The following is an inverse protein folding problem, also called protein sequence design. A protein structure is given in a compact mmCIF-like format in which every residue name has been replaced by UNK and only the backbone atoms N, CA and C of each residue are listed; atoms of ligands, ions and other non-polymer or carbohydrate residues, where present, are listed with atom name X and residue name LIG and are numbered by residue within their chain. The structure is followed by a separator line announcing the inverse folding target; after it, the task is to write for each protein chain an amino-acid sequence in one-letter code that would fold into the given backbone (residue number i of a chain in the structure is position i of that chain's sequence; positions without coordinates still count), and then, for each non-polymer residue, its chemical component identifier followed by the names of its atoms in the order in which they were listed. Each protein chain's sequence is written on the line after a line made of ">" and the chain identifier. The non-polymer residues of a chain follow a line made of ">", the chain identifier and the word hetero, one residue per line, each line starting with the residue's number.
data_IF_831925086886
#
_entry.id   IF_831925086886
#
_cell.length_a   1.000
_cell.length_b   1.000
_cell.length_c   1.000
_cell.angle_alpha   90.00
_cell.angle_beta   90.00
_cell.angle_gamma   90.00
#
_symmetry.space_group_name_H-M   'P 1'
#
loop_
_entity.id
_entity.type
_entity.pdbx_description
1 polymer ?
#
# COMPACT_ATOMS: atom_id res chain seq x y z
N UNK A 1 32.31 -7.19 47.23
CA UNK A 1 31.12 -6.90 46.48
C UNK A 1 31.95 -6.43 45.36
N UNK A 2 30.55 -6.87 44.37
CA UNK A 2 31.44 -6.99 43.06
C UNK A 2 30.74 -5.56 42.27
N UNK A 3 31.67 -5.42 41.34
CA UNK A 3 31.54 -4.37 41.00
C UNK A 3 31.66 -5.02 39.12
N UNK A 4 30.41 -4.85 38.88
CA UNK A 4 30.32 -5.44 37.35
C UNK A 4 30.00 -4.00 36.49
N UNK A 5 30.77 -4.12 35.53
CA UNK A 5 31.51 -3.39 34.78
C UNK A 5 30.86 -3.94 33.80
N UNK A 6 29.61 -3.17 33.25
CA UNK A 6 28.65 -3.82 31.76
C UNK A 6 29.01 -3.05 30.73
N UNK A 7 30.11 -4.09 30.16
CA UNK A 7 30.69 -3.82 28.97
C UNK A 7 29.73 -3.95 27.50
N UNK A 8 29.28 -2.24 27.53
CA UNK A 8 28.43 -2.37 26.71
C UNK A 8 29.48 -2.12 24.85
N UNK A 9 28.95 -3.68 24.16
CA UNK A 9 29.60 -4.16 23.20
C UNK A 9 28.92 -2.88 21.90
N UNK A 10 30.09 -1.94 21.70
CA UNK A 10 29.81 -1.15 19.96
C UNK A 10 29.81 -2.72 19.62
N UNK A 11 28.65 -2.22 18.60
CA UNK A 11 28.91 -2.67 17.28
C UNK A 11 27.50 -1.70 16.35
N UNK A 12 28.45 -0.94 16.31
CA UNK A 12 28.11 -0.14 15.08
C UNK A 12 29.09 1.07 14.69
N UNK A 13 30.16 -0.01 14.06
CA UNK A 13 31.01 0.88 13.32
C UNK A 13 30.64 0.46 11.58
N UNK A 14 29.47 0.81 11.32
CA UNK A 14 29.38 1.26 9.60
C UNK A 14 28.45 2.41 8.97
N UNK A 15 28.40 3.32 9.66
CA UNK A 15 27.87 4.43 8.84
C UNK A 15 29.11 4.40 7.97
N UNK A 16 29.20 3.98 7.13
CA UNK A 16 29.53 3.43 5.46
C UNK A 16 28.09 4.74 4.86
N UNK A 17 28.13 5.31 4.47
CA UNK A 17 27.32 6.43 3.88
C UNK A 17 25.94 5.46 3.38
N UNK A 18 24.48 5.98 3.98
CA UNK A 18 23.82 5.33 3.34
C UNK A 18 23.93 5.83 1.23
N UNK A 19 24.05 5.15 0.35
CA UNK A 19 24.74 5.70 -0.74
C UNK A 19 23.09 5.65 -1.24
N UNK A 20 22.72 7.09 -1.60
CA UNK A 20 21.36 7.21 -2.61
C UNK A 20 21.49 6.50 -3.88
N UNK A 21 21.02 5.10 -4.26
CA UNK A 21 20.97 4.60 -5.72
C UNK A 21 20.30 5.19 -6.64
N UNK A 22 19.10 5.89 -5.93
CA UNK A 22 17.88 6.42 -6.74
C UNK A 22 16.38 6.51 -6.68
N UNK A 23 15.16 7.32 -6.93
CA UNK A 23 13.96 7.23 -6.70
C UNK A 23 13.27 8.23 -7.55
N UNK A 24 12.16 8.05 -7.24
CA UNK A 24 11.25 8.86 -7.69
C UNK A 24 10.21 9.33 -7.04
N UNK A 25 9.65 10.96 -7.61
CA UNK A 25 8.60 11.13 -7.11
C UNK A 25 7.42 11.67 -8.10
N UNK A 26 6.54 11.71 -7.43
CA UNK A 26 5.10 12.34 -8.13
C UNK A 26 3.97 12.51 -7.81
N UNK A 27 3.39 13.53 -8.53
CA UNK A 27 1.98 14.17 -8.29
C UNK A 27 0.85 13.25 -9.29
N UNK A 28 -0.20 12.66 -8.73
CA UNK A 28 -1.22 11.93 -9.62
C UNK A 28 -2.36 12.74 -9.24
N UNK A 29 -3.17 12.69 -10.21
CA UNK A 29 -4.74 12.92 -10.35
C UNK A 29 -5.19 11.29 -10.76
N UNK A 30 -6.04 10.87 -9.43
CA UNK A 30 -6.62 9.43 -9.78
C UNK A 30 -8.55 9.85 -10.21
N UNK A 31 -8.86 8.97 -10.34
CA UNK A 31 -10.83 8.29 -10.39
C UNK A 31 -10.55 7.07 -10.70
N UNK A 32 -10.96 6.39 -9.08
CA UNK A 32 -11.76 5.23 -8.96
C UNK A 32 -13.42 5.10 -9.48
N UNK A 33 -13.64 4.28 -10.42
CA UNK A 33 -15.10 4.03 -10.56
C UNK A 33 -15.36 2.36 -10.00
N UNK A 34 -15.91 2.49 -9.07
CA UNK A 34 -16.42 0.84 -8.68
C UNK A 34 -17.40 0.20 -10.03
N UNK A 35 -17.21 -1.22 -9.63
CA UNK A 35 -18.23 -2.01 -10.66
C UNK A 35 -19.83 -1.72 -10.02
N UNK A 36 -20.74 -1.21 -11.15
CA UNK A 36 -22.01 -1.17 -10.21
C UNK A 36 -21.93 -2.15 -9.02
N UNK A 37 -22.25 -3.29 -9.27
CA UNK A 37 -22.36 -4.76 -8.52
C UNK A 37 -21.60 -4.35 -6.87
N UNK A 38 -20.59 -3.80 -6.94
CA UNK A 38 -20.23 -3.29 -5.80
C UNK A 38 -20.57 -1.69 -5.21
N UNK A 39 -21.19 -1.00 -6.09
CA UNK A 39 -21.29 0.16 -5.28
C UNK A 39 -22.99 -0.06 -4.97
N UNK A 40 -24.04 -1.19 -5.51
CA UNK A 40 -25.20 -1.82 -4.96
C UNK A 40 -25.33 -2.15 -4.08
N UNK A 41 -24.19 -3.11 -3.43
CA UNK A 41 -24.10 -4.34 -2.48
C UNK A 41 -23.66 -3.40 -1.10
N UNK A 42 -22.71 -2.05 -1.21
CA UNK A 42 -22.04 -1.52 -0.55
C UNK A 42 -22.84 -0.25 0.34
N UNK A 43 -24.13 -0.34 -0.67
CA UNK A 43 -24.61 0.89 -0.25
C UNK A 43 -25.51 1.29 1.35
N UNK A 44 -25.99 -0.18 1.71
CA UNK A 44 -26.27 0.30 3.02
C UNK A 44 -25.55 -0.23 4.09
N UNK A 45 -24.05 -0.52 3.61
CA UNK A 45 -22.88 -1.13 4.95
C UNK A 45 -21.90 0.29 4.65
N UNK A 46 -20.69 -0.15 3.61
CA UNK A 46 -19.87 0.79 3.49
C UNK A 46 -19.66 1.85 2.57
N UNK A 47 -21.11 2.05 2.12
CA UNK A 47 -20.97 3.25 1.22
C UNK A 47 -19.98 3.13 0.22
N UNK A 48 -20.17 2.96 -0.50
CA UNK A 48 -18.55 2.62 -1.56
C UNK A 48 -19.46 3.62 -2.75
N UNK A 49 -19.00 4.50 -3.18
CA UNK A 49 -19.23 5.33 -4.71
C UNK A 49 -17.71 5.72 -5.08
N UNK A 50 -18.24 6.44 -6.45
CA UNK A 50 -17.49 6.54 -7.08
C UNK A 50 -15.96 8.13 -6.24
N UNK A 51 -15.15 7.94 -6.63
CA UNK A 51 -14.64 9.32 -6.42
C UNK A 51 -12.90 9.22 -7.15
N UNK A 52 -12.73 10.74 -7.28
CA UNK A 52 -11.92 11.14 -7.05
C UNK A 52 -10.75 11.24 -6.50
N UNK A 53 -9.27 11.45 -6.25
CA UNK A 53 -8.14 11.80 -5.23
C UNK A 53 -6.87 12.38 -5.84
N UNK A 54 -6.01 13.09 -5.35
CA UNK A 54 -4.54 13.87 -5.63
C UNK A 54 -3.88 12.60 -5.10
N UNK A 55 -3.10 11.90 -5.47
CA UNK A 55 -1.72 11.50 -4.64
C UNK A 55 -0.73 12.43 -4.81
N UNK A 56 0.27 12.09 -3.61
CA UNK A 56 1.56 12.43 -3.96
C UNK A 56 2.09 11.21 -3.67
N UNK A 57 3.05 10.49 -4.63
CA UNK A 57 3.48 8.78 -4.42
C UNK A 57 5.19 9.52 -4.93
N UNK A 58 6.08 8.45 -3.55
CA UNK A 58 7.48 8.46 -4.30
C UNK A 58 8.21 7.08 -3.39
N UNK A 59 9.53 7.00 -4.03
CA UNK A 59 10.19 5.55 -3.76
C UNK A 59 11.77 6.38 -3.96
N UNK A 60 12.68 5.77 -2.72
CA UNK A 60 13.58 5.78 -2.66
C UNK A 60 14.66 4.45 -2.47
N UNK A 61 15.89 4.66 -3.57
CA UNK A 61 16.79 3.27 -3.40
C UNK A 61 17.69 3.75 -2.51
N UNK A 62 18.73 2.47 -1.57
CA UNK A 62 19.54 3.13 -0.94
C UNK A 62 20.53 1.75 -0.63
N UNK A 63 22.09 1.96 -0.54
CA UNK A 63 22.66 0.68 0.06
C UNK A 63 22.48 -0.21 1.07
N UNK A 64 21.41 0.34 1.87
CA UNK A 64 20.92 -0.55 3.01
C UNK A 64 19.96 -0.80 3.00
N UNK A 65 19.01 -0.25 2.00
CA UNK A 65 17.64 -0.49 1.50
C UNK A 65 16.91 0.20 0.62
N UNK A 66 15.25 -0.13 0.66
CA UNK A 66 14.46 0.56 -0.09
C UNK A 66 12.82 1.01 0.42
N UNK A 67 12.69 2.36 0.38
CA UNK A 67 11.41 2.95 1.16
C UNK A 67 10.69 3.42 -0.15
N UNK A 68 9.49 3.41 0.16
CA UNK A 68 8.60 4.00 -0.93
C UNK A 68 7.10 4.08 -0.03
N UNK A 69 6.37 4.77 -0.12
CA UNK A 69 4.87 5.45 0.37
C UNK A 69 3.87 6.51 -0.96
N UNK A 70 3.12 6.51 -0.03
CA UNK A 70 2.02 7.50 -0.64
C UNK A 70 1.26 8.22 0.61
N UNK A 71 0.68 9.47 0.12
CA UNK A 71 -0.05 10.39 0.54
C UNK A 71 -1.47 10.62 -0.87
N UNK A 72 -2.84 10.10 -0.48
CA UNK A 72 -3.71 10.21 -1.09
C UNK A 72 -4.74 11.47 -0.22
N UNK A 73 -5.53 11.96 -1.30
CA UNK A 73 -6.41 13.20 -0.55
C UNK A 73 -7.66 12.92 -1.63
N UNK A 74 -8.41 11.54 -1.04
CA UNK A 74 -9.99 11.37 -2.03
C UNK A 74 -10.84 12.17 -1.12
N UNK A 75 -11.53 12.14 -2.41
CA UNK A 75 -13.06 13.31 -2.24
C UNK A 75 -12.69 14.89 -2.27
N UNK A 76 -11.32 15.14 -2.47
CA UNK A 76 -11.06 16.52 -2.70
C UNK A 76 -11.82 17.62 -2.73
N UNK A 77 -12.79 17.26 -3.97
CA UNK A 77 -13.60 18.36 -4.81
C UNK A 77 -14.95 18.11 -3.91
N UNK A 78 -15.12 17.81 -2.88
CA UNK A 78 -16.64 17.72 -2.00
C UNK A 78 -16.40 18.29 -0.72
N UNK A 79 -17.06 19.07 -0.49
CA UNK A 79 -17.01 20.28 0.85
C UNK A 79 -16.59 18.87 2.30
N UNK A 80 -15.88 19.42 2.98
CA UNK A 80 -15.72 19.04 4.78
C UNK A 80 -17.10 18.79 5.10
N UNK A 81 -17.39 16.96 5.40
CA UNK A 81 -19.02 16.74 5.92
C UNK A 81 -18.60 14.95 6.14
N UNK A 82 -19.40 14.69 7.28
CA UNK A 82 -19.62 13.34 7.60
C UNK A 82 -20.80 12.12 6.89
N UNK A 83 -20.96 12.90 5.74
CA UNK A 83 -21.85 12.30 4.99
C UNK A 83 -20.94 10.56 4.39
N UNK A 84 -21.39 9.32 4.54
CA UNK A 84 -20.32 8.10 4.21
C UNK A 84 -20.78 8.15 2.15
N UNK A 85 -19.39 7.79 1.92
CA UNK A 85 -19.22 7.51 0.82
C UNK A 85 -18.59 8.48 -0.25
N UNK A 86 -19.03 10.16 0.15
CA UNK A 86 -18.83 11.14 -0.74
C UNK A 86 -17.35 11.91 0.35
N UNK A 87 -17.35 11.54 1.76
CA UNK A 87 -16.48 12.07 2.65
C UNK A 87 -15.36 12.19 2.14
N UNK A 88 -14.66 13.43 2.65
CA UNK A 88 -12.78 13.62 2.77
C UNK A 88 -12.65 12.40 3.13
N UNK A 89 -11.53 12.04 2.66
CA UNK A 89 -10.69 10.84 3.47
C UNK A 89 -8.93 11.15 3.20
N UNK A 90 -8.28 10.73 3.92
CA UNK A 90 -6.70 10.77 4.01
C UNK A 90 -6.01 9.53 3.78
N UNK A 91 -5.35 9.27 3.23
CA UNK A 91 -5.01 7.52 3.20
C UNK A 91 -3.63 8.03 2.84
N UNK A 92 -2.76 6.99 3.80
CA UNK A 92 -1.25 6.86 3.56
C UNK A 92 -0.63 6.15 3.88
N UNK A 93 0.66 5.27 3.19
CA UNK A 93 1.47 4.08 2.92
C UNK A 93 2.77 4.65 3.16
N UNK A 94 3.40 3.77 3.94
CA UNK A 94 4.92 3.99 3.70
C UNK A 94 5.28 2.04 4.12
N UNK A 95 6.55 1.98 2.50
CA UNK A 95 6.86 0.63 3.49
C UNK A 95 8.38 0.63 2.96
N UNK A 96 9.12 -0.21 3.86
CA UNK A 96 10.50 -0.32 3.73
C UNK A 96 10.99 -1.43 3.50
N UNK A 97 12.15 -1.93 3.34
CA UNK A 97 12.76 -3.20 3.03
C UNK A 97 13.94 -2.95 3.47
N UNK A 98 14.93 -3.37 4.24
CA UNK A 98 16.06 -2.79 5.27
C UNK A 98 16.85 -3.96 4.60
N UNK A 99 17.71 -4.20 3.77
CA UNK A 99 18.70 -5.21 3.33
C UNK A 99 19.28 -5.86 4.70
N UNK A 100 19.58 -7.24 4.60
CA UNK A 100 20.16 -7.89 5.74
C UNK A 100 21.45 -8.32 5.49
N UNK A 101 21.65 -8.51 4.19
CA UNK A 101 22.95 -8.85 3.19
C UNK A 101 22.46 -8.80 1.64
N UNK A 102 23.89 -8.49 0.96
CA UNK A 102 23.55 -8.41 -0.29
C UNK A 102 22.63 -9.93 -1.44
N UNK A 103 22.16 -10.21 -0.63
CA UNK A 103 21.01 -11.76 -0.91
C UNK A 103 20.06 -11.47 -2.06
N UNK A 104 19.71 -10.34 -1.00
CA UNK A 104 17.91 -9.63 -1.58
C UNK A 104 16.85 -9.89 -0.18
N UNK A 105 17.37 -10.81 0.58
CA UNK A 105 16.53 -11.14 1.75
C UNK A 105 16.75 -9.52 2.30
N UNK A 106 15.23 -8.79 3.34
CA UNK A 106 15.21 -7.35 3.59
C UNK A 106 14.09 -8.18 5.09
N UNK A 107 14.59 -7.28 6.07
CA UNK A 107 13.11 -7.07 7.10
C UNK A 107 12.22 -5.93 6.25
N UNK A 108 11.22 -6.10 6.24
CA UNK A 108 9.97 -5.61 5.38
C UNK A 108 8.87 -5.24 6.62
N UNK A 109 8.81 -3.80 6.52
CA UNK A 109 8.42 -3.01 7.39
C UNK A 109 7.02 -2.19 6.28
N UNK A 110 5.99 -2.15 6.98
CA UNK A 110 4.45 -1.71 6.31
C UNK A 110 4.03 -0.55 7.29
N UNK A 111 3.74 0.69 7.11
CA UNK A 111 2.56 1.33 7.98
C UNK A 111 1.37 1.57 6.49
N UNK A 112 0.52 1.57 7.23
CA UNK A 112 -0.87 2.36 5.79
C UNK A 112 -1.76 2.72 7.24
N UNK A 113 -2.50 3.93 6.85
CA UNK A 113 -3.44 4.69 7.56
C UNK A 113 -4.46 4.91 6.72
N UNK A 114 -5.87 5.00 6.76
CA UNK A 114 -6.90 6.17 6.37
C UNK A 114 -8.00 6.07 6.89
N UNK A 115 -8.74 7.26 6.54
CA UNK A 115 -9.37 8.71 8.07
C UNK A 115 -10.63 8.54 7.12
N UNK A 116 -11.51 8.71 7.35
CA UNK A 116 -12.81 9.66 7.20
C UNK A 116 -12.32 10.96 7.68
N UNK A 117 -13.04 12.20 6.99
CA UNK A 117 -13.04 13.50 7.69
C UNK A 117 -14.18 13.52 7.72
N UNK A 118 -15.14 14.87 8.57
CA UNK A 118 -14.42 15.09 9.46
C UNK A 118 -14.30 13.84 10.99
N UNK A 119 -12.82 14.17 11.33
CA UNK A 119 -12.85 13.31 13.25
C UNK A 119 -12.78 11.94 13.07
N UNK A 120 -12.84 11.31 12.48
CA UNK A 120 -12.87 9.74 11.73
C UNK A 120 -14.30 9.00 11.54
N UNK A 121 -14.92 9.90 11.41
CA UNK A 121 -16.70 10.34 11.54
C UNK A 121 -17.45 8.24 11.23
N UNK A 122 -16.80 8.10 10.13
CA UNK A 122 -17.29 6.66 9.56
C UNK A 122 -16.53 5.80 9.98
N UNK A 123 -15.13 6.24 9.41
CA UNK A 123 -13.96 4.80 9.98
C UNK A 123 -12.89 5.40 10.06
N UNK A 124 -11.53 4.83 10.82
CA UNK A 124 -10.16 4.51 10.48
C UNK A 124 -9.74 3.40 10.25
N UNK A 125 -8.91 2.62 9.72
CA UNK A 125 -7.94 1.63 9.79
C UNK A 125 -6.72 2.03 9.69
N UNK A 126 -5.74 2.08 10.62
CA UNK A 126 -4.10 1.95 10.52
C UNK A 126 -3.59 0.17 10.76
N UNK A 127 -2.85 0.07 9.72
CA UNK A 127 -2.37 -1.02 9.97
C UNK A 127 -0.84 -1.28 10.58
N UNK A 128 0.36 -2.03 10.67
CA UNK A 128 1.83 -2.11 10.47
C UNK A 128 1.60 -3.46 10.45
N UNK A 129 2.36 -3.61 9.37
CA UNK A 129 3.17 -5.36 9.14
C UNK A 129 4.56 -5.08 8.99
N UNK A 130 5.05 -6.08 9.61
CA UNK A 130 6.64 -6.54 10.28
C UNK A 130 6.51 -7.83 9.58
N UNK A 131 8.02 -8.15 9.22
CA UNK A 131 8.22 -9.12 9.12
C UNK A 131 9.37 -9.91 7.71
N UNK A 132 9.62 -10.51 6.81
CA UNK A 132 10.41 -10.84 5.88
C UNK A 132 10.01 -10.84 4.67
N UNK A 133 10.84 -10.38 3.78
CA UNK A 133 10.77 -9.78 2.76
C UNK A 133 11.83 -10.42 1.64
N UNK A 134 12.14 -10.80 0.38
CA UNK A 134 12.80 -10.88 -0.55
C UNK A 134 12.84 -10.00 -2.06
N UNK A 135 13.59 -9.43 -2.71
CA UNK A 135 13.94 -8.91 -3.97
C UNK A 135 14.11 -10.01 -4.59
N UNK A 136 13.29 -9.85 -5.94
CA UNK A 136 13.54 -10.67 -7.12
C UNK A 136 13.67 -9.70 -7.88
N UNK A 137 14.99 -8.72 -8.50
CA UNK A 137 15.17 -7.99 -9.90
C UNK A 137 15.72 -9.27 -10.96
N UNK A 138 15.62 -8.53 -12.24
CA UNK A 138 16.63 -8.77 -13.59
C UNK A 138 15.80 -7.65 -14.01
N UNK A 139 16.55 -8.27 -15.58
CA UNK A 139 16.15 -6.91 -16.37
C UNK A 139 14.35 -6.74 -16.61
N UNK A 140 14.10 -5.51 -16.31
CA UNK A 140 12.93 -5.10 -16.59
C UNK A 140 11.90 -5.06 -15.89
N UNK A 141 12.31 -6.26 -14.44
CA UNK A 141 11.31 -7.32 -13.88
C UNK A 141 11.60 -6.67 -12.81
N UNK A 142 10.43 -6.98 -11.30
CA UNK A 142 10.89 -6.98 -9.71
C UNK A 142 9.54 -7.75 -9.62
N UNK A 143 9.98 -8.76 -8.87
CA UNK A 143 8.69 -9.14 -7.95
C UNK A 143 9.93 -8.90 -6.30
N UNK A 144 8.73 -8.92 -5.51
CA UNK A 144 9.19 -8.52 -4.32
C UNK A 144 8.05 -9.15 -3.32
N UNK A 145 7.92 -10.67 -2.75
CA UNK A 145 7.07 -10.69 -1.62
C UNK A 145 7.66 -10.61 -0.30
N UNK A 146 6.27 -10.88 0.66
CA UNK A 146 7.23 -10.60 1.90
C UNK A 146 6.10 -11.41 2.54
N UNK A 147 6.36 -11.65 4.20
CA UNK A 147 5.29 -12.31 4.75
C UNK A 147 5.88 -11.88 6.26
N UNK A 148 4.48 -11.49 6.57
CA UNK A 148 4.89 -10.21 7.65
C UNK A 148 3.29 -10.92 8.75
N UNK A 149 3.90 -10.05 10.00
CA UNK A 149 2.93 -10.72 11.13
C UNK A 149 1.79 -8.83 10.87
N UNK A 150 0.75 -8.82 11.38
CA UNK A 150 0.09 -7.61 11.45
C UNK A 150 -0.52 -7.31 12.66
N UNK A 151 -0.54 -6.20 12.92
CA UNK A 151 -1.47 -5.13 14.08
C UNK A 151 -2.21 -4.30 13.45
N UNK A 152 -3.33 -4.33 13.93
CA UNK A 152 -4.89 -3.59 13.22
C UNK A 152 -4.88 -2.64 14.59
N UNK A 153 -5.47 -1.13 14.28
CA UNK A 153 -6.06 -0.50 15.06
C UNK A 153 -7.31 0.39 13.55
N UNK A 154 -8.58 -0.40 14.10
CA UNK A 154 -9.53 -0.08 13.23
C UNK A 154 -10.60 0.55 14.06
N UNK A 155 -11.94 1.31 13.40
CA UNK A 155 -12.93 1.66 14.23
C UNK A 155 -13.25 0.56 15.70
N UNK A 156 -13.44 -0.75 14.72
CA UNK A 156 -14.45 -1.74 15.50
C UNK A 156 -13.23 -2.88 16.23
N UNK A 157 -12.00 -2.66 16.16
CA UNK A 157 -11.00 -3.67 16.23
C UNK A 157 -9.73 -2.93 17.08
N UNK A 158 -9.02 -3.46 17.93
CA UNK A 158 -7.80 -2.91 18.12
C UNK A 158 -6.55 -4.37 18.49
N UNK A 159 -5.98 -4.76 17.50
CA UNK A 159 -4.50 -5.69 18.36
C UNK A 159 -3.87 -6.26 16.88
N UNK A 160 -3.21 -7.29 17.43
CA UNK A 160 -2.30 -8.51 16.68
C UNK A 160 -3.22 -9.17 15.96
N UNK A 161 -3.02 -9.08 14.50
CA UNK A 161 -4.43 -9.25 13.04
C UNK A 161 -3.73 -11.01 12.59
N UNK A 162 -3.14 -11.54 13.00
CA UNK A 162 -2.81 -12.69 12.17
C UNK A 162 -1.92 -12.20 11.12
N UNK A 163 -1.56 -12.33 9.97
CA UNK A 163 -0.42 -12.48 8.74
C UNK A 163 -1.04 -12.04 7.58
N UNK A 164 -0.01 -11.61 6.68
CA UNK A 164 -0.13 -11.04 5.68
C UNK A 164 0.82 -11.81 4.53
N UNK A 165 0.55 -12.62 3.55
CA UNK A 165 1.50 -12.81 2.39
C UNK A 165 1.25 -11.70 1.04
N UNK A 166 2.09 -11.28 0.97
CA UNK A 166 1.86 -10.38 0.12
C UNK A 166 3.00 -9.93 -0.98
N UNK A 167 3.02 -9.25 -1.74
CA UNK A 167 3.98 -8.99 -2.79
C UNK A 167 3.82 -7.54 -3.77
N UNK A 168 4.82 -6.82 -4.26
CA UNK A 168 4.64 -6.42 -5.34
C UNK A 168 5.45 -6.56 -6.65
N UNK A 169 4.74 -6.62 -7.84
CA UNK A 169 5.79 -7.23 -9.21
C UNK A 169 5.52 -5.67 -9.74
N UNK A 170 6.43 -6.26 -11.29
CA UNK A 170 6.33 -5.46 -12.19
C UNK A 170 7.20 -5.54 -13.26
N UNK A 171 6.85 -4.96 -14.63
CA UNK A 171 7.55 -5.30 -15.74
C UNK A 171 7.94 -4.34 -16.62
N UNK A 172 8.37 -3.37 -16.89
CA UNK A 172 8.86 -2.50 -18.27
C UNK A 172 9.04 -3.07 -19.40
N UNK A 173 8.51 -2.48 -20.57
CA UNK A 173 8.76 -2.74 -21.80
C UNK A 173 8.52 -2.27 -23.28
N UNK A 174 8.81 -2.32 -23.99
CA UNK A 174 8.28 -0.95 -25.23
C UNK A 174 7.54 -2.05 -26.40
N UNK A 175 7.04 -0.92 -26.47
CA UNK A 175 6.05 -1.34 -28.10
C UNK A 175 6.33 -0.12 -29.14
N UNK A 176 7.24 -0.59 -29.88
CA UNK A 176 7.77 0.84 -30.71
C UNK A 176 8.58 1.72 -30.50
N UNK A 177 8.05 2.70 -30.51
CA UNK A 177 8.48 4.17 -29.55
C UNK A 177 8.34 4.49 -28.12
N UNK A 178 7.12 3.77 -28.18
CA UNK A 178 6.38 3.85 -26.76
C UNK A 178 6.91 3.27 -25.42
N UNK A 179 6.83 3.86 -24.48
CA UNK A 179 7.31 2.99 -23.18
C UNK A 179 6.10 2.43 -21.75
N UNK A 180 6.13 1.66 -21.64
CA UNK A 180 5.48 0.94 -20.92
C UNK A 180 5.36 0.13 -19.57
N UNK A 181 4.55 0.10 -18.56
CA UNK A 181 5.10 -1.16 -17.47
C UNK A 181 3.58 -1.75 -17.39
N UNK A 182 3.91 -2.85 -16.63
CA UNK A 182 2.52 -3.71 -15.95
C UNK A 182 3.18 -3.51 -14.40
N UNK A 183 2.52 -3.43 -13.24
CA UNK A 183 2.53 -3.48 -12.04
C UNK A 183 1.33 -4.38 -11.78
N UNK A 184 1.88 -5.16 -10.38
CA UNK A 184 0.78 -5.71 -9.36
C UNK A 184 1.43 -5.98 -8.40
N UNK A 185 0.36 -5.25 -7.25
CA UNK A 185 0.73 -5.19 -5.52
C UNK A 185 -0.53 -6.26 -5.24
N UNK A 186 -0.18 -7.40 -4.63
CA UNK A 186 -1.28 -7.70 -3.45
C UNK A 186 -0.93 -8.54 -2.64
N UNK A 187 -1.89 -8.27 -1.12
CA UNK A 187 -1.68 -9.35 0.04
C UNK A 187 -3.29 -9.84 0.24
N UNK A 188 -2.43 -10.63 0.71
CA UNK A 188 -3.54 -12.20 1.01
C UNK A 188 -3.15 -12.16 2.63
N UNK A 189 -4.66 -11.87 3.37
CA UNK A 189 -4.74 -12.05 5.11
C UNK A 189 -5.12 -13.16 5.22
N UNK A 190 -4.62 -14.17 6.11
CA UNK A 190 -4.93 -14.88 6.89
C UNK A 190 -4.76 -15.21 8.51
N UNK A 191 -5.77 -16.39 9.06
CA UNK A 191 -5.83 -16.15 10.81
C UNK A 191 -6.44 -14.78 10.93
N UNK A 192 -6.68 -14.14 10.97
CA UNK A 192 -7.27 -12.61 11.29
C UNK A 192 -7.79 -12.95 12.60
N UNK A 193 -7.74 -11.69 13.43
CA UNK A 193 -8.77 -11.91 14.93
C UNK A 193 -10.49 -12.66 14.58
N UNK A 194 -10.87 -13.03 15.34
CA UNK A 194 -12.08 -13.21 15.19
C UNK A 194 -13.57 -12.24 15.36
N UNK A 195 -12.56 -11.17 15.85
CA UNK A 195 -13.63 -9.91 16.29
C UNK A 195 -13.31 -8.68 15.03
N UNK A 196 -12.01 -9.17 14.46
CA UNK A 196 -11.96 -8.33 12.80
C UNK A 196 -12.51 -9.24 12.04
N UNK A 197 -12.21 -9.95 11.93
CA UNK A 197 -12.92 -11.33 10.98
C UNK A 197 -14.36 -11.04 10.65
N UNK A 198 -15.29 -10.82 12.33
CA UNK A 198 -16.35 -10.41 11.50
C UNK A 198 -16.91 -9.32 10.95
N UNK A 199 -16.34 -8.40 10.81
CA UNK A 199 -16.52 -6.93 10.09
C UNK A 199 -15.84 -7.18 8.60
N UNK A 200 -14.66 -8.18 8.48
CA UNK A 200 -14.32 -7.99 7.55
C UNK A 200 -14.38 -9.72 6.09
N UNK A 201 -15.73 -9.58 6.78
CA UNK A 201 -16.15 -11.39 5.95
C UNK A 201 -15.48 -13.10 5.95
N UNK A 202 -14.47 -12.89 7.33
CA UNK A 202 -14.03 -14.18 7.76
C UNK A 202 -12.02 -14.06 7.97
N UNK A 203 -12.08 -15.46 8.26
CA UNK A 203 -10.49 -15.03 8.56
C UNK A 203 -9.37 -15.11 7.45
N UNK A 204 -9.93 -14.76 6.15
CA UNK A 204 -8.97 -14.54 5.29
C UNK A 204 -9.77 -13.84 4.55
N UNK A 205 -8.66 -13.11 3.08
CA UNK A 205 -9.24 -11.97 2.77
C UNK A 205 -8.41 -11.98 1.65
N UNK A 206 -8.27 -10.87 0.69
CA UNK A 206 -7.35 -10.43 -0.31
C UNK A 206 -7.43 -9.03 -0.23
N UNK A 207 -6.75 -8.05 -1.21
CA UNK A 207 -6.49 -6.95 -1.68
C UNK A 207 -5.13 -6.60 -2.58
N UNK A 208 -5.73 -6.17 -4.15
CA UNK A 208 -4.96 -6.42 -4.85
C UNK A 208 -5.22 -5.05 -5.51
N UNK A 209 -4.35 -4.42 -6.98
CA UNK A 209 -4.73 -4.44 -8.35
C UNK A 209 -3.50 -4.58 -9.37
N UNK A 210 -3.87 -4.57 -10.28
CA UNK A 210 -3.04 -4.57 -11.58
C UNK A 210 -3.26 -3.69 -12.72
N UNK A 211 -2.25 -2.60 -12.67
CA UNK A 211 -1.96 -1.39 -13.50
C UNK A 211 -1.20 -1.57 -14.69
N UNK A 212 -1.91 -1.17 -15.74
CA UNK A 212 -1.16 -0.86 -16.80
C UNK A 212 -0.19 0.48 -17.37
N UNK A 213 0.52 0.97 -17.27
CA UNK A 213 0.90 2.57 -17.09
C UNK A 213 1.94 2.50 -18.71
N UNK A 214 1.40 4.21 -19.22
CA UNK A 214 1.88 4.48 -20.41
C UNK A 214 2.57 5.54 -19.55
N UNK A 215 4.01 5.50 -19.94
CA UNK A 215 5.28 6.35 -19.97
C UNK A 215 5.47 7.41 -21.12
N UNK A 216 4.40 8.08 -21.60
CA UNK A 216 4.37 8.86 -22.54
C UNK A 216 5.76 9.74 -22.81
N UNK A 217 6.29 10.48 -22.05
CA UNK A 217 7.17 11.08 -21.60
C UNK A 217 7.99 10.69 -19.90
N UNK A 218 9.25 11.46 -19.71
CA UNK A 218 9.85 11.71 -18.23
C UNK A 218 9.66 11.93 -17.90
N UNK A 219 8.07 13.06 -17.65
CA UNK A 219 7.55 13.69 -16.63
C UNK A 219 6.45 13.42 -16.70
N UNK A 220 5.64 12.81 -17.87
CA UNK A 220 4.15 12.34 -17.92
C UNK A 220 3.77 10.83 -18.14
N UNK A 221 3.10 10.23 -17.20
CA UNK A 221 2.90 8.86 -17.03
C UNK A 221 1.06 8.70 -17.02
N UNK A 222 0.26 7.79 -17.67
CA UNK A 222 -1.23 7.82 -17.20
C UNK A 222 -0.90 6.38 -17.46
N UNK A 223 -2.10 6.14 -16.09
CA UNK A 223 -2.45 4.25 -16.45
C UNK A 223 -3.70 4.24 -16.23
N UNK A 224 -4.17 2.79 -16.26
CA UNK A 224 -5.44 2.05 -15.86
C UNK A 224 -5.19 1.09 -15.30
N UNK A 225 -5.95 0.82 -13.36
CA UNK A 225 -5.78 0.14 -12.78
C UNK A 225 -6.54 -0.93 -12.54
N UNK A 226 -7.20 -2.02 -12.42
CA UNK A 226 -7.73 -3.06 -11.92
C UNK A 226 -7.78 -3.31 -10.57
N UNK A 227 -8.77 -2.61 -9.89
CA UNK A 227 -8.11 -2.77 -8.03
C UNK A 227 -9.57 -3.56 -7.85
N UNK A 228 -9.33 -4.72 -6.73
CA UNK A 228 -9.90 -5.63 -6.59
C UNK A 228 -9.77 -6.24 -4.92
N UNK A 229 -10.91 -6.33 -4.35
CA UNK A 229 -10.38 -7.18 -2.63
C UNK A 229 -11.81 -7.44 -2.71
N UNK A 230 -11.41 -9.15 -1.77
CA UNK A 230 -12.22 -9.99 -1.14
C UNK A 230 -12.23 -10.26 0.14
N UNK A 231 -13.35 -10.50 1.09
CA UNK A 231 -13.19 -10.44 2.58
C UNK A 231 -12.68 -9.26 3.05
N UNK A 232 -12.52 -7.92 2.52
CA UNK A 232 -11.89 -6.94 2.90
C UNK A 232 -12.87 -5.75 3.10
N UNK A 233 -11.84 -4.74 3.62
CA UNK A 233 -12.73 -3.32 3.17
C UNK A 233 -13.71 -3.37 3.96
N UNK A 234 -14.55 -3.90 5.10
CA UNK A 234 -16.09 -4.10 5.43
C UNK A 234 -16.38 -4.92 4.80
N UNK A 235 -16.42 -5.77 3.89
CA UNK A 235 -17.06 -6.54 3.01
C UNK A 235 -17.11 -7.87 3.15
N UNK A 236 -17.91 -8.96 2.71
CA UNK A 236 -17.51 -10.15 2.94
C UNK A 236 -17.56 -10.92 1.47
N UNK A 237 -17.71 -9.60 0.09
CA UNK A 237 -17.50 -10.47 -1.14
C UNK A 237 -16.54 -9.92 -1.73
N UNK A 238 -16.70 -9.88 -3.19
CA UNK A 238 -15.24 -9.29 -4.17
C UNK A 238 -16.03 -7.76 -4.20
N UNK A 239 -15.16 -6.95 -3.89
CA UNK A 239 -15.52 -5.41 -4.38
C UNK A 239 -14.40 -5.32 -6.03
N UNK A 240 -14.92 -4.50 -6.81
CA UNK A 240 -13.61 -4.04 -8.06
C UNK A 240 -13.95 -3.03 -8.77
N UNK A 241 -12.90 -2.58 -9.22
CA UNK A 241 -13.41 -1.12 -10.06
C UNK A 241 -12.17 -1.21 -10.76
N UNK A 242 -12.11 0.28 -11.73
CA UNK A 242 -10.89 0.78 -12.36
C UNK A 242 -10.39 2.09 -11.87
N UNK A 243 -9.53 2.11 -11.63
CA UNK A 243 -8.73 3.50 -11.37
C UNK A 243 -8.23 4.35 -13.01
N UNK A 244 -8.54 5.06 -13.30
CA UNK A 244 -8.13 5.99 -14.29
C UNK A 244 -7.02 7.01 -13.45
N UNK A 245 -5.55 7.20 -13.93
CA UNK A 245 -4.50 7.82 -13.40
C UNK A 245 -4.19 9.17 -14.54
N UNK A 246 -4.14 10.06 -13.92
CA UNK A 246 -2.51 10.73 -14.80
C UNK A 246 -1.35 11.81 -13.63
N UNK A 247 -0.36 11.13 -13.94
CA UNK A 247 1.04 11.67 -12.91
C UNK A 247 1.78 12.17 -13.85
N UNK A 248 2.55 13.29 -13.07
CA UNK A 248 3.54 14.19 -12.94
C UNK A 248 4.60 13.85 -12.35
N UNK A 249 5.74 13.32 -12.99
CA UNK A 249 7.20 12.68 -12.43
C UNK A 249 8.40 13.69 -12.40
N UNK A 250 8.30 14.30 -11.19
CA UNK A 250 9.71 15.37 -10.73
C UNK A 250 11.39 15.53 -11.60
#
# INVERSE_FOLDING_TARGET
>A
MLTLTLSSLLIIPALTHAEFKGGFADIGLHYLDWTSDTTEKTSKKSHKDDFGYLELEGGANFSWGEMYGFFDWENFYNGRHAKPGSEQRYTFKNTNRIYLSDTGLNLYLHAYGTYGSPHRANFHDDMFLYGLGYNFTGNGYWFKPFFAKRYTDQTYYTGDNGYVLGWVAGYSFSLGSEKFSVTNWNEYEFDRDASYAAGNGGKDGINGAVALWWNATPHLTAGVQYRYADNKLGESFLQDGIIYSIKYLF
#
